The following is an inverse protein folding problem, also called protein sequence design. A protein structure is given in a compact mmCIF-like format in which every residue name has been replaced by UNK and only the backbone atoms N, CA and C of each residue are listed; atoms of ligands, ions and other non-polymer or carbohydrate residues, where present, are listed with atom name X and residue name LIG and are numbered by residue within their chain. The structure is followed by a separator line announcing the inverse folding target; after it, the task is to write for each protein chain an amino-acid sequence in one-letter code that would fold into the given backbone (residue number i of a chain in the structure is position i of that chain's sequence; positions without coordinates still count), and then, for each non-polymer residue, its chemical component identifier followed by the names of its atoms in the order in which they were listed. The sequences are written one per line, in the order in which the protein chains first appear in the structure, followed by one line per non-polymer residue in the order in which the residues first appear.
data_IF_808098601209
#
_entry.id   IF_808098601209
#
_cell.length_a   1.000
_cell.length_b   1.000
_cell.length_c   1.000
_cell.angle_alpha   90.00
_cell.angle_beta   90.00
_cell.angle_gamma   90.00
#
_symmetry.space_group_name_H-M   'P 1'
#
loop_
_entity.id
_entity.type
_entity.pdbx_description
1 polymer ?
#
# COMPACT_ATOMS: atom_id res chain seq x y z
N UNK A 1 -48.81 -11.45 18.22
CA UNK A 1 -47.99 -12.42 16.75
C UNK A 1 -48.42 -11.61 15.69
N UNK A 2 -47.52 -11.19 15.12
CA UNK A 2 -47.02 -9.95 13.73
C UNK A 2 -47.16 -10.76 12.64
N UNK A 3 -48.31 -11.16 11.98
CA UNK A 3 -48.03 -12.11 10.41
C UNK A 3 -47.78 -11.04 9.71
N UNK A 4 -46.55 -11.50 8.77
CA UNK A 4 -46.22 -10.66 7.61
C UNK A 4 -46.74 -11.42 6.53
N UNK A 5 -48.04 -10.99 5.61
CA UNK A 5 -48.72 -10.89 4.95
C UNK A 5 -47.72 -11.15 3.85
N UNK A 6 -47.23 -12.39 2.74
CA UNK A 6 -46.59 -12.47 1.74
C UNK A 6 -47.34 -12.08 0.28
N UNK A 7 -47.09 -11.30 -0.34
CA UNK A 7 -47.91 -11.04 -1.69
C UNK A 7 -47.55 -12.07 -2.72
N UNK A 8 -48.21 -12.84 -2.95
CA UNK A 8 -47.46 -13.29 -4.03
C UNK A 8 -47.95 -12.52 -5.62
N UNK A 9 -46.55 -11.58 -6.12
CA UNK A 9 -46.42 -11.06 -7.18
C UNK A 9 -47.25 -12.29 -8.44
N UNK A 10 -47.88 -11.42 -9.67
CA UNK A 10 -48.50 -11.97 -10.62
C UNK A 10 -46.88 -12.20 -11.75
N UNK A 11 -46.93 -13.25 -12.79
CA UNK A 11 -45.85 -13.86 -13.48
C UNK A 11 -45.03 -12.32 -14.40
N UNK A 12 -46.35 -11.28 -14.65
CA UNK A 12 -46.35 -10.33 -15.03
C UNK A 12 -45.77 -9.08 -14.46
N UNK A 13 -46.20 -9.26 -13.14
CA UNK A 13 -45.86 -8.11 -11.85
C UNK A 13 -44.19 -8.53 -11.50
N UNK A 14 -43.60 -9.73 -11.56
CA UNK A 14 -42.25 -10.26 -11.98
C UNK A 14 -41.61 -9.84 -12.48
N UNK A 15 -42.30 -9.74 -13.90
CA UNK A 15 -41.28 -9.54 -15.27
C UNK A 15 -40.70 -8.27 -15.09
N UNK A 16 -42.11 -7.65 -15.19
CA UNK A 16 -42.12 -6.05 -15.14
C UNK A 16 -41.15 -5.49 -13.70
N UNK A 17 -41.53 -5.86 -12.46
CA UNK A 17 -40.29 -5.86 -11.90
C UNK A 17 -38.51 -5.99 -11.98
N UNK A 18 -38.65 -7.02 -12.86
CA UNK A 18 -36.91 -7.58 -13.34
C UNK A 18 -36.60 -7.11 -14.59
N UNK A 19 -37.96 -6.19 -15.14
CA UNK A 19 -37.68 -5.37 -16.06
C UNK A 19 -37.01 -4.01 -15.71
N UNK A 20 -37.66 -3.89 -14.58
CA UNK A 20 -37.31 -2.32 -13.87
C UNK A 20 -35.64 -2.50 -13.56
N UNK A 21 -35.36 -3.57 -12.65
CA UNK A 21 -34.32 -3.98 -12.30
C UNK A 21 -33.26 -3.83 -13.02
N UNK A 22 -33.33 -4.10 -14.37
CA UNK A 22 -32.61 -4.66 -15.10
C UNK A 22 -32.02 -3.68 -16.13
N UNK A 23 -32.92 -2.64 -16.16
CA UNK A 23 -32.84 -0.63 -16.18
C UNK A 23 -32.39 -0.19 -15.55
N UNK A 24 -32.79 -0.22 -14.29
CA UNK A 24 -31.95 0.62 -12.86
C UNK A 24 -30.26 0.10 -12.93
N UNK A 25 -30.27 -1.38 -13.61
CA UNK A 25 -28.91 -1.76 -13.46
C UNK A 25 -28.01 -1.50 -14.93
N UNK A 26 -28.97 -0.82 -15.73
CA UNK A 26 -27.83 -0.55 -16.86
C UNK A 26 -27.53 1.14 -16.53
N UNK A 27 -28.69 1.59 -16.08
CA UNK A 27 -28.91 3.16 -15.55
C UNK A 27 -27.75 3.58 -14.45
N UNK A 28 -27.34 2.79 -13.69
CA UNK A 28 -26.69 2.12 -11.81
C UNK A 28 -25.13 1.70 -12.37
N UNK A 29 -25.03 1.25 -13.72
CA UNK A 29 -23.72 1.28 -14.39
C UNK A 29 -23.16 1.94 -14.82
N UNK A 30 -23.81 2.70 -15.85
CA UNK A 30 -23.47 4.41 -15.81
C UNK A 30 -22.98 5.36 -15.21
N UNK A 31 -23.58 4.90 -13.56
CA UNK A 31 -23.75 6.25 -13.07
C UNK A 31 -22.30 5.81 -11.90
N UNK A 32 -21.80 4.72 -11.97
CA UNK A 32 -20.25 4.21 -10.72
C UNK A 32 -19.61 5.13 -10.98
N UNK A 33 -19.21 5.86 -12.02
CA UNK A 33 -18.40 6.67 -12.30
C UNK A 33 -18.33 8.06 -11.53
N UNK A 34 -19.53 8.62 -11.11
CA UNK A 34 -20.05 10.12 -10.44
C UNK A 34 -20.38 9.64 -9.40
N UNK A 35 -20.36 8.67 -8.29
CA UNK A 35 -20.92 8.54 -7.45
C UNK A 35 -20.21 8.37 -6.22
N UNK A 36 -20.24 9.38 -5.44
CA UNK A 36 -18.83 9.31 -3.91
C UNK A 36 -19.13 7.91 -3.76
N UNK A 37 -17.97 7.10 -3.72
CA UNK A 37 -17.80 5.80 -3.23
C UNK A 37 -17.75 5.12 -1.30
N UNK A 38 -17.88 6.57 -0.54
CA UNK A 38 -18.20 6.32 0.55
C UNK A 38 -19.56 5.87 1.36
N UNK A 39 -20.70 5.62 0.35
CA UNK A 39 -21.52 5.59 0.48
C UNK A 39 -21.87 3.69 0.30
N UNK A 40 -21.48 3.32 1.64
CA UNK A 40 -22.04 1.59 1.84
C UNK A 40 -23.00 0.87 1.11
N UNK A 41 -24.52 1.85 0.96
CA UNK A 41 -24.77 0.93 0.71
C UNK A 41 -25.41 0.71 -1.07
N UNK A 42 -24.69 1.43 -1.80
CA UNK A 42 -23.60 1.15 -3.18
C UNK A 42 -23.48 -0.05 -3.56
N UNK A 43 -22.60 -0.12 -2.44
CA UNK A 43 -21.20 -1.69 -2.19
C UNK A 43 -22.36 -2.39 -2.29
N UNK A 44 -23.24 -2.02 -1.07
CA UNK A 44 -24.61 -3.39 -0.70
C UNK A 44 -25.16 -3.64 -1.36
N UNK A 45 -25.57 -2.80 -2.18
CA UNK A 45 -26.84 -3.17 -3.44
C UNK A 45 -25.97 -3.80 -4.94
N UNK A 46 -25.18 -2.75 -5.21
CA UNK A 46 -24.12 -4.09 -6.44
C UNK A 46 -24.18 -5.52 -5.59
N UNK A 47 -23.16 -5.68 -4.40
CA UNK A 47 -23.07 -7.03 -3.54
C UNK A 47 -24.64 -7.75 -4.14
N UNK A 48 -25.87 -7.15 -4.01
CA UNK A 48 -26.85 -7.45 -3.65
C UNK A 48 -27.93 -8.38 -5.64
N UNK A 49 -27.19 -7.39 -5.99
CA UNK A 49 -27.72 -7.81 -7.73
C UNK A 49 -26.32 -8.50 -8.45
N UNK A 50 -25.42 -9.07 -7.86
CA UNK A 50 -24.45 -10.04 -8.19
C UNK A 50 -24.95 -10.82 -7.31
N UNK A 51 -24.94 -11.24 -6.20
CA UNK A 51 -24.85 -12.09 -5.82
C UNK A 51 -26.83 -13.06 -5.99
N UNK A 52 -28.12 -12.14 -6.14
CA UNK A 52 -29.12 -12.80 -6.23
C UNK A 52 -29.83 -12.66 -7.70
N UNK A 53 -28.66 -12.17 -8.71
CA UNK A 53 -29.30 -11.78 -9.72
C UNK A 53 -28.31 -12.53 -10.80
N UNK A 54 -27.02 -11.92 -11.00
CA UNK A 54 -26.01 -12.22 -11.95
C UNK A 54 -25.68 -13.95 -11.72
N UNK A 55 -24.82 -13.62 -10.96
CA UNK A 55 -24.03 -15.21 -10.32
C UNK A 55 -24.64 -16.62 -10.42
N UNK A 56 -25.96 -16.48 -9.81
CA UNK A 56 -26.57 -18.17 -9.83
C UNK A 56 -26.90 -18.06 -11.76
N UNK A 57 -26.68 -16.88 -12.51
CA UNK A 57 -27.36 -17.15 -14.41
C UNK A 57 -25.85 -17.46 -14.65
N UNK A 58 -24.58 -17.28 -13.98
CA UNK A 58 -23.42 -17.34 -15.10
C UNK A 58 -22.36 -18.24 -15.02
N UNK A 59 -21.71 -18.76 -15.84
CA UNK A 59 -21.04 -19.30 -15.60
C UNK A 59 -19.71 -19.25 -14.70
N UNK A 60 -18.82 -19.89 -14.41
CA UNK A 60 -17.17 -19.84 -13.77
C UNK A 60 -16.62 -18.71 -14.39
N UNK A 61 -16.52 -19.06 -15.62
CA UNK A 61 -15.77 -17.79 -16.47
C UNK A 61 -16.42 -16.44 -15.96
N UNK A 62 -17.28 -16.61 -16.45
CA UNK A 62 -18.15 -14.90 -16.73
C UNK A 62 -18.50 -14.30 -15.05
N UNK A 63 -18.71 -15.34 -14.20
CA UNK A 63 -18.40 -14.79 -12.94
C UNK A 63 -17.22 -14.43 -12.76
N UNK A 64 -15.69 -14.94 -13.42
CA UNK A 64 -14.58 -14.10 -13.10
C UNK A 64 -14.56 -13.14 -13.84
N UNK A 65 -15.03 -12.96 -14.62
CA UNK A 65 -14.85 -11.90 -16.17
C UNK A 65 -15.10 -10.72 -15.11
N UNK A 66 -17.07 -10.58 -14.79
CA UNK A 66 -17.41 -10.13 -14.40
C UNK A 66 -16.90 -9.13 -12.57
N UNK A 67 -16.34 -10.43 -11.80
CA UNK A 67 -14.95 -9.79 -10.48
C UNK A 67 -14.00 -9.13 -11.16
N UNK A 68 -13.77 -9.48 -12.16
CA UNK A 68 -12.31 -8.68 -12.75
C UNK A 68 -12.61 -7.42 -13.10
N UNK A 69 -13.66 -6.99 -13.72
CA UNK A 69 -14.14 -5.96 -14.04
C UNK A 69 -14.55 -4.87 -12.90
N UNK A 70 -15.18 -5.55 -11.49
CA UNK A 70 -15.58 -4.70 -10.58
C UNK A 70 -13.70 -4.85 -9.76
N UNK A 71 -12.97 -5.59 -9.66
CA UNK A 71 -11.49 -5.24 -9.40
C UNK A 71 -10.90 -4.30 -10.11
N UNK A 72 -11.34 -4.13 -11.14
CA UNK A 72 -10.43 -2.73 -11.97
C UNK A 72 -10.90 -1.71 -11.79
N UNK A 73 -12.16 -1.75 -11.90
CA UNK A 73 -13.21 -0.41 -11.10
C UNK A 73 -12.76 0.23 -9.97
N UNK A 74 -12.45 -0.52 -8.87
CA UNK A 74 -12.28 0.03 -7.73
C UNK A 74 -10.32 0.34 -7.59
N UNK A 75 -9.42 -0.46 -8.34
CA UNK A 75 -8.61 0.08 -8.52
C UNK A 75 -8.44 1.33 -9.04
N UNK A 76 -9.20 1.77 -9.60
CA UNK A 76 -9.36 3.08 -10.14
C UNK A 76 -9.68 4.06 -9.22
N UNK A 77 -10.88 3.79 -8.56
CA UNK A 77 -11.52 4.85 -7.41
C UNK A 77 -10.43 4.39 -6.31
N UNK A 78 -9.42 3.87 -6.02
CA UNK A 78 -8.57 3.90 -4.95
C UNK A 78 -7.65 4.63 -5.33
N UNK A 79 -7.22 4.92 -6.32
CA UNK A 79 -6.36 6.25 -7.20
C UNK A 79 -6.77 7.40 -6.38
N UNK A 80 -8.01 7.62 -6.71
CA UNK A 80 -9.00 8.92 -6.10
C UNK A 80 -9.12 9.02 -4.44
N UNK A 81 -9.70 7.69 -4.32
CA UNK A 81 -9.88 7.70 -2.87
C UNK A 81 -9.51 6.59 -1.61
N UNK A 82 -8.21 6.40 -1.69
CA UNK A 82 -7.35 5.75 -0.91
C UNK A 82 -7.67 4.89 0.30
N UNK A 83 -8.41 5.91 1.01
CA UNK A 83 -9.07 5.66 2.42
C UNK A 83 -10.61 5.50 2.45
N UNK A 84 -11.03 5.14 1.64
CA UNK A 84 -12.46 4.69 1.51
C UNK A 84 -12.82 3.50 1.54
N UNK A 85 -13.00 3.05 3.14
CA UNK A 85 -12.92 1.14 3.61
C UNK A 85 -14.21 0.74 2.49
N UNK A 86 -14.87 0.98 2.16
CA UNK A 86 -16.01 0.70 1.75
C UNK A 86 -15.56 -0.02 0.08
N UNK A 87 -14.67 0.20 -1.07
CA UNK A 87 -13.89 0.44 -1.78
C UNK A 87 -13.05 -0.92 -1.51
N UNK A 88 -12.31 -1.06 -0.57
CA UNK A 88 -11.52 -1.96 0.42
C UNK A 88 -12.29 -3.27 0.30
N UNK A 89 -13.43 -3.14 1.23
CA UNK A 89 -13.93 -3.81 1.58
C UNK A 89 -14.83 -4.48 0.11
N UNK A 90 -15.50 -3.90 -0.61
CA UNK A 90 -15.60 -4.59 -1.93
C UNK A 90 -14.98 -5.50 -2.52
N UNK A 91 -13.46 -5.03 -2.56
CA UNK A 91 -12.50 -5.54 -2.97
C UNK A 91 -12.27 -6.92 -2.46
N UNK A 92 -12.36 -7.15 -0.80
CA UNK A 92 -12.25 -8.23 0.01
C UNK A 92 -13.65 -9.03 -0.40
N UNK A 93 -14.37 -8.68 -0.13
CA UNK A 93 -15.80 -9.67 -0.99
C UNK A 93 -15.66 -9.71 -2.47
N UNK A 94 -14.91 -9.05 -3.37
CA UNK A 94 -14.47 -9.92 -4.59
C UNK A 94 -13.98 -10.56 -4.23
N UNK A 95 -12.69 -10.56 -4.17
CA UNK A 95 -11.77 -12.14 -3.96
C UNK A 95 -12.45 -13.05 -3.22
N UNK A 96 -13.80 -12.97 -2.22
CA UNK A 96 -14.16 -14.03 -1.21
C UNK A 96 -15.39 -14.84 -2.90
N UNK A 97 -15.66 -14.26 -3.89
CA UNK A 97 -16.39 -14.72 -4.50
C UNK A 97 -15.87 -15.46 -5.84
N UNK A 98 -14.80 -14.93 -5.90
CA UNK A 98 -13.63 -15.98 -6.81
C UNK A 98 -14.09 -17.13 -7.05
N UNK A 99 -14.47 -17.90 -8.14
CA UNK A 99 -15.10 -19.38 -8.16
C UNK A 99 -14.26 -20.01 -8.32
N UNK A 100 -14.11 -21.65 -8.21
CA UNK A 100 -13.08 -22.64 -8.81
C UNK A 100 -12.49 -22.16 -10.43
N UNK A 101 -11.25 -22.56 -11.14
CA UNK A 101 -10.86 -22.38 -12.26
C UNK A 101 -9.40 -21.59 -12.20
N UNK A 102 -8.95 -21.48 -13.46
CA UNK A 102 -9.42 -21.62 -14.51
C UNK A 102 -9.69 -23.43 -15.30
N UNK A 103 -9.19 -24.25 -15.01
CA UNK A 103 -9.84 -25.43 -15.19
C UNK A 103 -9.66 -26.49 -14.18
N UNK A 104 -10.26 -27.75 -14.19
CA UNK A 104 -10.64 -28.31 -13.28
C UNK A 104 -9.35 -29.10 -12.73
N UNK A 105 -8.40 -28.88 -13.12
CA UNK A 105 -6.63 -29.52 -12.83
C UNK A 105 -5.91 -28.58 -12.09
N UNK A 106 -6.49 -26.76 -12.04
CA UNK A 106 -6.07 -25.93 -11.17
C UNK A 106 -7.34 -25.18 -10.83
N UNK A 107 -8.34 -25.70 -9.56
CA UNK A 107 -9.07 -25.08 -9.18
C UNK A 107 -8.67 -23.48 -8.44
N UNK A 108 -7.41 -23.75 -8.15
CA UNK A 108 -7.64 -22.28 -7.55
C UNK A 108 -6.53 -21.48 -7.95
N UNK A 109 -6.29 -21.23 -9.25
CA UNK A 109 -5.56 -20.30 -10.43
C UNK A 109 -6.16 -19.33 -10.25
N UNK A 110 -7.28 -18.85 -10.69
CA UNK A 110 -7.99 -17.67 -10.62
C UNK A 110 -7.70 -17.11 -8.84
N UNK A 111 -7.70 -17.22 -8.02
CA UNK A 111 -7.79 -16.72 -6.53
C UNK A 111 -6.12 -16.23 -6.58
N UNK A 112 -5.42 -17.42 -6.51
CA UNK A 112 -4.03 -17.18 -6.34
C UNK A 112 -3.66 -16.06 -7.10
N UNK A 113 -3.62 -15.68 -8.53
CA UNK A 113 -3.47 -14.59 -9.16
C UNK A 113 -4.38 -13.37 -8.80
N UNK A 114 -5.49 -13.52 -8.31
CA UNK A 114 -6.03 -11.86 -7.58
C UNK A 114 -5.70 -11.58 -6.71
N UNK A 115 -5.01 -12.46 -5.51
CA UNK A 115 -4.36 -12.34 -4.04
C UNK A 115 -3.11 -11.68 -4.63
N UNK A 116 -2.55 -12.57 -5.34
CA UNK A 116 -1.04 -11.58 -5.56
C UNK A 116 -0.94 -10.67 -6.22
N UNK A 117 -1.79 -10.29 -7.11
CA UNK A 117 -2.47 -8.88 -7.40
C UNK A 117 -2.70 -7.80 -6.28
N UNK A 118 -3.41 -8.37 -5.37
CA UNK A 118 -4.27 -7.64 -4.55
C UNK A 118 -2.96 -7.14 -3.57
N UNK A 119 -1.95 -8.21 -3.31
CA UNK A 119 -1.20 -7.64 -2.32
C UNK A 119 -0.15 -6.62 -3.23
N UNK A 120 0.56 -6.76 -4.62
CA UNK A 120 0.79 -5.88 -4.95
C UNK A 120 0.26 -4.36 -5.08
N UNK A 121 -1.08 -4.21 -5.38
CA UNK A 121 -1.80 -3.02 -5.25
C UNK A 121 -1.48 -2.41 -4.05
N UNK A 122 -2.18 -3.25 -2.53
CA UNK A 122 -1.68 -2.54 -1.25
C UNK A 122 -0.57 -2.26 -1.28
N UNK A 123 0.76 -3.37 -1.77
CA UNK A 123 1.98 -2.52 -1.41
C UNK A 123 2.12 -1.20 -2.09
N UNK A 124 1.41 -0.64 -3.28
CA UNK A 124 1.71 0.36 -4.00
C UNK A 124 0.71 1.28 -3.94
N UNK A 125 -0.42 0.89 -2.72
CA UNK A 125 -1.30 2.04 -2.44
C UNK A 125 -0.53 2.44 -0.76
N UNK A 126 0.21 1.69 -0.51
CA UNK A 126 0.74 2.39 0.98
C UNK A 126 2.25 2.75 0.51
N UNK A 127 3.25 2.86 -0.73
CA UNK A 127 3.84 3.43 -0.50
C UNK A 127 3.70 4.40 -1.28
N UNK A 128 2.41 5.03 -1.89
CA UNK A 128 1.82 6.35 -2.81
C UNK A 128 1.51 7.02 -2.04
N UNK A 129 1.19 6.64 -0.50
CA UNK A 129 0.97 7.68 0.42
C UNK A 129 1.82 7.68 1.34
N UNK A 130 2.16 9.80 1.25
CA UNK A 130 2.86 10.21 1.86
C UNK A 130 2.85 11.03 3.04
N UNK A 131 2.14 10.56 3.43
CA UNK A 131 1.29 10.60 5.00
C UNK A 131 2.12 9.24 5.84
N UNK A 132 2.38 8.36 5.06
CA UNK A 132 2.96 6.64 5.88
C UNK A 132 4.31 7.42 6.45
N UNK A 133 4.99 8.76 5.72
CA UNK A 133 6.31 9.39 6.09
C UNK A 133 6.22 10.03 7.22
N UNK A 134 5.24 11.12 7.09
CA UNK A 134 4.94 11.89 8.11
C UNK A 134 3.98 10.97 9.47
N UNK A 135 3.72 9.82 9.43
CA UNK A 135 3.18 9.12 10.51
C UNK A 135 4.67 8.26 11.11
N UNK A 136 5.16 7.72 10.63
CA UNK A 136 6.49 7.37 11.13
C UNK A 136 7.20 7.94 11.65
N UNK A 137 7.41 9.49 11.11
CA UNK A 137 8.02 10.30 11.53
C UNK A 137 7.47 11.01 12.86
N UNK A 138 6.57 10.92 13.30
CA UNK A 138 5.82 11.60 14.46
C UNK A 138 6.12 10.18 15.10
N UNK A 139 6.09 9.28 15.27
CA UNK A 139 6.42 7.69 16.07
C UNK A 139 7.97 7.78 16.31
N UNK A 140 8.93 8.14 15.37
CA UNK A 140 10.57 8.06 15.66
C UNK A 140 10.55 9.67 16.85
N UNK A 141 9.99 10.50 16.22
CA UNK A 141 9.99 11.83 17.31
C UNK A 141 9.65 11.75 19.15
N UNK A 142 8.51 10.66 18.96
CA UNK A 142 7.94 10.08 20.29
C UNK A 142 8.57 9.55 20.95
N UNK A 143 9.12 8.12 20.06
CA UNK A 143 10.03 7.21 21.03
C UNK A 143 11.13 6.50 19.61
N UNK A 144 12.09 7.18 19.75
CA UNK A 144 13.23 6.88 18.67
C UNK A 144 13.90 5.64 18.95
N UNK A 145 13.72 4.60 20.11
CA UNK A 145 14.46 4.00 20.65
C UNK A 145 13.48 2.73 20.01
N UNK A 146 12.33 2.92 19.83
CA UNK A 146 11.49 1.82 19.29
C UNK A 146 12.20 1.49 17.62
N UNK A 147 12.59 0.31 17.84
CA UNK A 147 13.46 -0.45 16.72
C UNK A 147 12.45 -0.73 15.64
N UNK A 148 11.49 -0.98 15.66
CA UNK A 148 10.17 -0.98 14.65
C UNK A 148 10.10 0.11 13.78
N UNK A 149 10.01 1.22 14.12
CA UNK A 149 9.68 2.41 13.65
C UNK A 149 10.54 2.89 12.69
N UNK A 150 11.64 2.72 12.72
CA UNK A 150 12.90 2.48 11.61
C UNK A 150 12.93 1.56 10.68
N UNK A 151 12.62 0.49 11.20
CA UNK A 151 12.57 -0.32 10.23
C UNK A 151 11.15 -0.59 9.54
N UNK A 152 10.31 -0.07 9.65
CA UNK A 152 9.16 0.43 8.50
C UNK A 152 9.44 1.84 8.08
N UNK A 153 10.06 3.16 8.66
CA UNK A 153 11.08 4.21 7.79
C UNK A 153 11.98 3.52 6.33
N UNK A 154 13.01 2.93 7.28
CA UNK A 154 13.60 1.69 5.97
C UNK A 154 12.86 1.25 4.78
N UNK A 155 11.86 0.64 5.23
CA UNK A 155 10.77 -0.23 3.95
C UNK A 155 10.10 0.74 3.38
N UNK A 156 9.45 2.02 3.74
CA UNK A 156 8.66 3.11 3.43
C UNK A 156 10.07 3.65 1.75
N UNK A 157 11.33 3.78 2.73
CA UNK A 157 12.41 4.60 1.31
C UNK A 157 12.42 3.54 0.52
N UNK A 158 12.60 2.27 0.58
CA UNK A 158 12.54 1.51 -0.44
C UNK A 158 13.77 1.42 -1.12
N UNK A 159 14.03 1.16 -2.37
CA UNK A 159 15.52 1.19 -3.01
C UNK A 159 15.95 2.78 -3.32
N UNK A 160 15.56 3.63 -2.82
CA UNK A 160 16.12 4.98 -2.82
C UNK A 160 16.42 5.76 -4.21
N UNK A 161 14.90 5.34 -4.55
CA UNK A 161 15.07 6.12 -6.32
C UNK A 161 14.87 7.34 -6.41
N UNK A 162 13.98 7.97 -5.21
CA UNK A 162 13.36 9.52 -5.05
C UNK A 162 14.57 9.64 -4.27
N UNK A 163 15.16 10.45 -5.20
CA UNK A 163 16.17 11.38 -4.45
C UNK A 163 15.76 12.56 -3.20
N UNK A 164 14.47 13.09 -3.79
CA UNK A 164 13.71 13.89 -3.23
C UNK A 164 13.15 13.83 -1.69
N UNK A 165 12.89 12.47 -1.57
CA UNK A 165 12.08 11.68 -0.52
C UNK A 165 13.22 11.91 0.15
N UNK A 166 14.68 10.96 -0.02
CA UNK A 166 15.77 10.77 0.76
C UNK A 166 16.22 11.92 1.00
N UNK A 167 16.49 13.07 0.55
CA UNK A 167 17.08 14.62 0.89
C UNK A 167 15.73 14.97 2.24
N UNK A 168 14.63 15.00 2.26
CA UNK A 168 13.43 15.12 3.64
C UNK A 168 13.70 14.60 4.37
N UNK A 169 13.74 12.98 4.28
CA UNK A 169 14.15 12.26 5.02
C UNK A 169 15.24 12.67 5.70
N UNK A 170 16.56 12.41 5.18
CA UNK A 170 17.89 13.05 5.93
C UNK A 170 17.83 14.27 7.07
N UNK A 171 16.72 14.99 6.21
CA UNK A 171 17.02 16.38 6.56
C UNK A 171 16.02 15.96 8.20
N UNK A 172 15.13 15.67 7.81
CA UNK A 172 14.44 15.33 9.21
C UNK A 172 14.77 14.65 9.95
N UNK A 173 15.31 13.72 9.97
CA UNK A 173 16.81 12.83 11.10
C UNK A 173 17.50 13.59 11.28
N UNK A 174 18.53 14.16 10.54
CA UNK A 174 19.10 15.44 11.50
C UNK A 174 18.56 16.09 12.30
N UNK A 175 17.44 16.67 12.23
CA UNK A 175 16.18 17.41 13.23
C UNK A 175 16.22 16.40 14.15
N UNK A 176 15.87 15.78 14.03
CA UNK A 176 15.89 14.56 15.22
C UNK A 176 17.08 14.64 16.31
N UNK A 177 18.13 14.04 15.73
CA UNK A 177 19.59 13.79 16.09
C UNK A 177 20.04 15.01 16.85
N UNK A 178 19.67 16.47 16.38
CA UNK A 178 20.16 17.58 17.29
C UNK A 178 19.49 17.39 18.70
N UNK A 179 18.27 17.12 18.65
CA UNK A 179 17.56 17.21 19.86
C UNK A 179 17.91 15.89 20.98
N UNK A 180 18.12 14.62 20.39
CA UNK A 180 18.53 13.90 20.94
C UNK A 180 20.35 13.50 20.48
N UNK A 181 21.34 14.15 20.80
CA UNK A 181 22.40 13.34 20.31
C UNK A 181 22.98 11.90 20.30
N UNK A 182 21.95 11.05 21.30
CA UNK A 182 22.79 10.34 21.37
C UNK A 182 21.90 8.63 21.41
N UNK A 183 20.94 9.28 20.21
CA UNK A 183 20.54 8.36 19.05
C UNK A 183 20.74 7.21 18.61
N UNK A 184 21.70 6.34 18.57
CA UNK A 184 21.98 5.16 17.85
C UNK A 184 21.22 4.78 16.37
N UNK A 185 20.03 4.98 16.71
CA UNK A 185 19.45 5.03 15.44
C UNK A 185 18.87 6.27 14.21
N UNK A 186 19.03 6.90 14.84
CA UNK A 186 19.01 8.44 14.15
C UNK A 186 20.66 8.33 12.92
N UNK A 187 21.48 8.40 14.46
CA UNK A 187 23.47 8.22 13.73
C UNK A 187 22.88 6.70 12.60
N UNK A 188 22.79 5.50 12.75
CA UNK A 188 22.61 4.49 11.70
C UNK A 188 21.74 4.50 10.54
N UNK A 189 20.69 5.55 11.04
CA UNK A 189 19.69 5.64 9.73
C UNK A 189 20.57 6.91 8.74
N UNK A 190 21.53 7.75 9.55
CA UNK A 190 21.35 9.00 8.46
C UNK A 190 22.97 8.39 7.88
N UNK A 191 23.87 7.14 8.37
CA UNK A 191 24.87 6.77 7.25
C UNK A 191 24.41 5.92 6.66
N UNK A 192 22.97 4.73 7.15
CA UNK A 192 22.43 4.55 5.59
C UNK A 192 22.25 5.24 5.01
N UNK A 193 21.16 5.79 5.05
CA UNK A 193 20.14 6.69 3.69
C UNK A 193 21.37 7.92 3.10
N UNK A 194 22.63 8.12 3.94
CA UNK A 194 23.54 9.12 3.16
C UNK A 194 24.30 8.37 2.24
N UNK A 195 24.88 7.03 2.67
CA UNK A 195 25.36 6.19 1.58
C UNK A 195 24.75 5.74 0.75
N UNK A 196 23.31 5.34 0.98
CA UNK A 196 22.21 4.92 -0.23
C UNK A 196 22.02 6.31 -1.28
N UNK A 197 22.12 7.35 -0.85
CA UNK A 197 22.15 8.63 -1.71
C UNK A 197 23.28 8.61 -2.62
N UNK A 198 24.67 8.38 -1.91
CA UNK A 198 25.67 8.59 -2.84
C UNK A 198 25.64 7.53 -3.73
N UNK A 199 25.27 6.26 -3.52
CA UNK A 199 24.99 5.46 -4.88
C UNK A 199 24.14 5.29 -5.70
N UNK A 200 22.87 5.78 -5.54
CA UNK A 200 21.98 5.67 -6.32
C UNK A 200 21.78 7.30 -7.03
N UNK A 201 22.57 8.38 -6.35
CA UNK A 201 22.56 9.55 -7.24
C UNK A 201 23.66 10.16 -7.40
N UNK A 202 24.65 9.42 -7.91
CA UNK A 202 26.54 9.83 -7.71
C UNK A 202 26.09 11.11 -8.77
N UNK A 203 25.88 10.90 -10.21
CA UNK A 203 25.69 12.04 -11.03
C UNK A 203 25.33 13.62 -10.16
N UNK A 204 24.52 13.64 -9.48
CA UNK A 204 23.91 14.69 -8.65
C UNK A 204 24.84 15.45 -7.93
N UNK A 205 26.42 14.91 -7.48
CA UNK A 205 27.03 15.41 -6.68
C UNK A 205 28.41 15.86 -7.21
N UNK A 206 28.99 17.10 -6.60
CA UNK A 206 30.41 17.54 -7.40
C UNK A 206 31.37 16.70 -6.11
N UNK A 207 32.55 16.53 -6.58
CA UNK A 207 33.60 15.67 -5.55
C UNK A 207 33.42 16.38 -4.12
N UNK A 208 33.52 17.85 -3.78
CA UNK A 208 33.31 18.37 -2.73
C UNK A 208 32.16 18.17 -1.94
N UNK A 209 31.43 17.77 -2.17
CA UNK A 209 30.04 17.90 -2.02
C UNK A 209 29.79 16.42 -1.01
N UNK A 210 30.22 15.57 -2.03
CA UNK A 210 30.32 14.37 -2.09
C UNK A 210 31.40 13.40 -1.05
N UNK A 211 32.84 14.02 -0.99
CA UNK A 211 32.97 13.90 0.21
C UNK A 211 33.15 14.93 1.84
N UNK A 212 32.59 15.72 1.32
CA UNK A 212 30.79 16.23 2.86
C UNK A 212 30.63 15.03 3.76
N UNK A 213 30.04 14.45 2.57
CA UNK A 213 28.90 13.77 3.07
C UNK A 213 29.63 12.40 3.71
N UNK A 214 30.66 11.71 2.96
CA UNK A 214 31.46 10.91 3.36
C UNK A 214 31.85 10.93 4.93
N UNK A 215 32.79 12.37 4.78
CA UNK A 215 33.26 12.33 6.52
C UNK A 215 32.02 12.95 7.56
N UNK A 216 30.88 13.02 6.96
CA UNK A 216 29.72 13.28 7.85
C UNK A 216 29.32 11.76 8.59
N UNK A 217 29.12 10.72 7.45
CA UNK A 217 28.74 9.39 7.87
C UNK A 217 30.18 8.72 8.53
N UNK A 218 31.77 8.74 8.81
CA UNK A 218 32.64 8.51 9.02
C UNK A 218 32.73 9.04 10.82
N UNK A 219 31.89 10.68 10.66
CA UNK A 219 31.59 11.15 12.22
C UNK A 219 30.78 10.22 12.57
N UNK A 220 29.73 10.12 12.07
CA UNK A 220 28.59 9.41 12.73
C UNK A 220 29.13 7.99 13.15
N UNK A 221 29.71 7.25 12.64
CA UNK A 221 29.87 5.72 12.37
C UNK A 221 31.05 5.89 14.03
N UNK A 222 31.99 7.07 14.20
CA UNK A 222 32.85 7.33 14.97
C UNK A 222 32.12 6.97 16.58
N UNK A 223 31.10 8.07 15.94
CA UNK A 223 30.27 8.25 17.44
C UNK A 223 29.49 7.07 18.02
N UNK A 224 29.16 5.83 16.87
CA UNK A 224 28.19 4.97 17.46
C UNK A 224 28.68 3.63 18.17
N UNK A 225 30.20 3.67 18.15
CA UNK A 225 31.22 2.59 18.56
C UNK A 225 30.96 3.38 20.00
N UNK A 226 31.12 4.49 20.24
CA UNK A 226 30.95 4.73 21.93
C UNK A 226 29.31 4.21 22.77
N UNK A 227 28.19 5.12 21.57
CA UNK A 227 26.61 4.34 21.84
C UNK A 227 26.43 3.38 22.03
N UNK A 228 27.27 2.37 20.75
CA UNK A 228 26.53 1.07 21.27
C UNK A 228 27.65 0.03 20.65
N UNK A 229 28.47 -0.03 21.81
CA UNK A 229 29.58 -0.48 22.08
C UNK A 229 30.07 -1.59 21.72
N UNK A 230 28.71 -2.94 21.81
CA UNK A 230 28.86 -4.07 21.45
C UNK A 230 28.31 -4.08 19.83
N UNK A 231 28.19 -3.23 19.12
CA UNK A 231 28.13 -3.71 17.74
C UNK A 231 29.51 -2.31 17.07
N UNK A 232 30.67 -2.13 18.35
CA UNK A 232 31.63 -1.48 17.60
C UNK A 232 32.57 -1.91 16.28
N UNK A 233 32.53 -3.27 16.67
CA UNK A 233 33.81 -3.77 15.21
C UNK A 233 32.81 -3.83 13.88
N UNK A 234 31.59 -3.44 13.88
CA UNK A 234 30.19 -3.65 12.81
C UNK A 234 30.49 -2.12 12.56
N UNK A 235 31.02 -1.26 13.08
CA UNK A 235 31.27 0.26 12.69
C UNK A 235 32.29 0.96 12.19
N UNK A 236 33.21 0.25 12.56
CA UNK A 236 34.72 0.22 12.43
C UNK A 236 34.76 -0.08 10.79
N UNK A 237 34.35 -1.40 11.16
CA UNK A 237 33.96 -2.12 9.25
C UNK A 237 33.76 -1.12 8.42
N UNK A 238 32.24 -0.30 8.95
CA UNK A 238 31.30 0.01 7.66
C UNK A 238 32.50 1.14 7.37
N UNK A 239 33.18 2.13 8.54
CA UNK A 239 33.78 2.98 8.13
C UNK A 239 35.45 2.90 7.39
N UNK A 240 35.86 1.67 7.67
CA UNK A 240 36.80 1.45 6.95
C UNK A 240 37.09 0.77 5.61
N UNK A 241 35.86 0.21 5.12
CA UNK A 241 35.37 -0.09 3.88
C UNK A 241 34.80 1.22 3.10
N UNK A 242 35.85 1.63 2.72
CA UNK A 242 36.03 2.08 1.51
C UNK A 242 35.32 1.73 -0.20
N UNK A 243 34.65 0.53 0.15
CA UNK A 243 34.81 -0.04 -1.17
C UNK A 243 33.23 -0.63 -1.13
N UNK A 244 32.73 0.41 -0.81
CA UNK A 244 31.28 0.43 -1.07
C UNK A 244 30.39 1.84 -1.89
N UNK A 245 31.40 2.38 -2.14
CA UNK A 245 30.97 3.55 -3.17
C UNK A 245 31.64 3.22 -5.03
N UNK A 246 32.16 2.12 -4.98
CA UNK A 246 33.03 1.87 -6.32
C UNK A 246 32.41 0.52 -6.23
N UNK A 247 30.99 0.22 -6.73
CA UNK A 247 30.71 -1.22 -7.44
C UNK A 247 29.15 -1.34 -7.96
#
# INVERSE_FOLDING_TARGET
QHGVKFVKYSREALAAKKERELVKLKEYQSLTAEVNPEFYTIWNYRRNILTGGVFPKSSPAQTNEILSNDLSLTTTLLKQHPKVYWIWNHRYWCLRQVPDGPTEADPHGWRQAYWNKELFVVERMLDADPRNFELVKNAMYTDPNDQSVWIYHRWLIGSGEDKDVLDREIASIRELLEEQPDSKWCMESLVFYQRLLLRKHESAFTGEIRSGIERDCLELLNKLQEVDPDRKQRYADLGASSALFDE
#
